data_IF_623104377645
#
_entry.id   IF_623104377645
#
_cell.length_a   1.000
_cell.length_b   1.000
_cell.length_c   1.000
_cell.angle_alpha   90.00
_cell.angle_beta   90.00
_cell.angle_gamma   90.00
#
_symmetry.space_group_name_H-M   'P 1'
#
loop_
_entity.id
_entity.type
_entity.pdbx_description
1 polymer ?
#
# COMPACT_ATOMS: atom_id res chain seq x y z
N UNK A 1 60.93 31.26 -17.80
CA UNK A 1 60.65 29.76 -17.26
C UNK A 1 59.65 30.27 -16.23
N UNK A 2 59.18 31.21 -15.89
CA UNK A 2 58.20 31.20 -14.97
C UNK A 2 56.69 31.09 -15.10
N UNK A 3 55.84 31.07 -16.41
CA UNK A 3 54.85 30.73 -16.44
C UNK A 3 54.08 29.67 -15.93
N UNK A 4 54.78 28.56 -16.34
CA UNK A 4 54.67 26.99 -15.93
C UNK A 4 54.83 26.60 -14.59
N UNK A 5 55.61 27.05 -14.03
CA UNK A 5 55.56 26.99 -12.30
C UNK A 5 54.21 27.52 -11.31
N UNK A 6 53.78 28.51 -12.01
CA UNK A 6 52.57 29.37 -11.41
C UNK A 6 51.37 28.12 -11.41
N UNK A 7 51.00 27.91 -12.58
CA UNK A 7 50.31 26.85 -13.31
C UNK A 7 50.43 25.41 -12.84
N UNK A 8 51.53 25.03 -12.56
CA UNK A 8 51.75 23.75 -11.14
C UNK A 8 51.16 23.95 -10.07
N UNK A 9 51.98 24.73 -9.17
CA UNK A 9 51.26 25.38 -7.81
C UNK A 9 49.79 25.79 -7.83
N UNK A 10 49.40 26.15 -9.14
CA UNK A 10 47.98 26.43 -8.98
C UNK A 10 46.64 25.13 -9.00
N UNK A 11 47.31 24.20 -10.12
CA UNK A 11 46.83 23.03 -10.14
C UNK A 11 47.61 21.69 -8.74
N UNK A 12 47.96 22.11 -8.26
CA UNK A 12 48.25 21.44 -7.05
C UNK A 12 47.45 21.57 -5.82
N UNK A 13 47.21 22.86 -5.87
CA UNK A 13 46.52 23.71 -4.65
C UNK A 13 44.95 23.51 -5.05
N UNK A 14 44.62 23.13 -6.06
CA UNK A 14 43.37 22.85 -6.46
C UNK A 14 42.95 21.64 -6.13
N UNK A 15 43.69 20.60 -6.60
CA UNK A 15 44.07 19.10 -5.67
C UNK A 15 44.13 19.20 -4.40
N UNK A 16 44.49 19.55 -3.72
CA UNK A 16 44.75 19.32 -2.34
C UNK A 16 43.23 19.85 -1.99
N UNK A 17 42.70 21.08 -2.53
CA UNK A 17 41.28 21.92 -1.56
C UNK A 17 40.23 20.82 -2.06
N UNK A 18 40.27 20.08 -2.92
CA UNK A 18 39.70 18.99 -3.40
C UNK A 18 39.45 17.74 -2.72
N UNK A 19 40.60 17.59 -2.12
CA UNK A 19 41.06 16.40 -1.35
C UNK A 19 40.41 16.76 0.07
N UNK A 20 40.77 18.10 0.48
CA UNK A 20 40.53 18.60 1.76
C UNK A 20 38.95 18.92 2.03
N UNK A 21 38.08 19.10 0.85
CA UNK A 21 36.81 19.13 1.08
C UNK A 21 35.90 17.59 0.62
N UNK A 22 36.68 16.88 0.19
CA UNK A 22 36.06 15.29 0.29
C UNK A 22 36.01 15.05 1.50
N UNK A 23 37.10 15.04 2.36
CA UNK A 23 37.22 14.30 4.09
C UNK A 23 36.78 14.65 4.99
N UNK A 24 35.60 15.95 4.53
CA UNK A 24 34.56 16.50 5.78
C UNK A 24 33.31 15.79 5.30
N UNK A 25 32.91 14.81 4.49
CA UNK A 25 31.76 13.94 4.20
C UNK A 25 31.93 12.72 5.27
N UNK A 26 32.78 12.42 6.39
CA UNK A 26 33.35 10.96 6.44
C UNK A 26 33.06 11.32 8.24
N UNK A 27 32.06 12.51 8.51
CA UNK A 27 31.98 12.45 9.89
C UNK A 27 30.59 13.27 10.68
N UNK A 28 29.45 12.97 9.82
CA UNK A 28 28.28 12.93 9.94
C UNK A 28 27.35 12.11 8.67
N UNK A 29 27.77 10.91 8.66
CA UNK A 29 26.47 10.41 8.29
C UNK A 29 25.99 9.29 9.32
N UNK A 30 25.37 10.39 9.99
CA UNK A 30 23.88 9.96 10.88
C UNK A 30 23.14 9.10 9.98
N UNK A 31 22.77 7.96 10.10
CA UNK A 31 22.09 7.30 9.03
C UNK A 31 20.00 8.38 9.12
N UNK A 32 20.05 8.54 8.14
CA UNK A 32 19.11 9.17 8.20
C UNK A 32 17.90 8.11 8.12
N UNK A 33 16.97 7.68 9.08
CA UNK A 33 16.22 7.17 9.38
C UNK A 33 15.29 7.87 8.91
N UNK A 34 14.50 7.44 7.56
CA UNK A 34 13.43 8.20 6.81
C UNK A 34 12.79 7.53 7.81
N UNK A 35 12.18 7.99 9.02
CA UNK A 35 11.19 7.59 9.57
C UNK A 35 10.23 7.60 8.83
N UNK A 36 9.65 6.11 8.73
CA UNK A 36 8.51 5.78 7.55
C UNK A 36 7.65 6.31 8.43
N UNK A 37 7.04 7.62 8.30
CA UNK A 37 5.23 8.20 8.77
C UNK A 37 4.99 6.95 8.53
N UNK A 38 4.19 6.46 10.04
CA UNK A 38 3.40 5.93 10.42
C UNK A 38 1.94 6.85 10.23
N UNK A 39 1.59 6.38 8.81
CA UNK A 39 0.58 7.38 8.64
C UNK A 39 -0.44 6.51 9.49
N UNK A 40 -0.74 6.22 10.12
CA UNK A 40 -1.68 5.72 10.69
C UNK A 40 -3.40 6.27 10.41
N UNK A 41 -3.65 5.30 9.34
CA UNK A 41 -4.81 5.52 8.83
C UNK A 41 -6.25 6.21 9.67
N UNK A 42 -6.60 7.16 9.53
CA UNK A 42 -7.30 7.85 10.36
C UNK A 42 -8.61 7.52 9.73
N UNK A 43 -9.56 6.56 10.45
CA UNK A 43 -10.19 5.83 9.96
C UNK A 43 -11.59 6.94 10.30
N UNK A 44 -11.33 8.04 11.06
CA UNK A 44 -12.42 9.44 11.04
C UNK A 44 -12.76 10.09 9.77
N UNK A 45 -11.51 9.88 8.69
CA UNK A 45 -11.93 10.48 7.21
C UNK A 45 -12.49 9.40 6.51
N UNK A 46 -12.50 8.05 6.82
CA UNK A 46 -13.53 7.33 5.99
C UNK A 46 -14.59 7.52 6.17
N UNK A 47 -15.56 6.24 4.89
CA UNK A 47 -16.88 6.42 4.33
C UNK A 47 -16.85 4.58 4.48
N UNK A 48 -16.97 4.20 5.51
CA UNK A 48 -17.61 2.70 5.88
C UNK A 48 -18.70 2.18 5.37
N UNK A 49 -18.33 1.11 4.64
CA UNK A 49 -19.64 0.20 4.29
C UNK A 49 -19.28 -1.13 4.84
N UNK A 50 -20.34 -1.26 5.68
CA UNK A 50 -20.19 -2.81 6.03
C UNK A 50 -21.38 -4.01 4.90
N UNK A 51 -20.32 -4.94 4.61
CA UNK A 51 -20.86 -5.93 3.69
C UNK A 51 -21.08 -7.40 4.26
N UNK A 52 -22.56 -7.52 4.09
CA UNK A 52 -22.72 -8.97 4.46
C UNK A 52 -22.60 -10.01 3.17
N UNK A 53 -21.66 -11.10 3.65
CA UNK A 53 -20.84 -11.29 2.00
C UNK A 53 -21.77 -12.06 1.32
N UNK A 54 -22.57 -13.30 2.24
CA UNK A 54 -23.61 -14.11 1.66
C UNK A 54 -24.61 -13.18 1.38
N UNK A 55 -24.64 -12.19 1.65
CA UNK A 55 -25.90 -11.41 0.98
C UNK A 55 -25.82 -10.28 0.03
N UNK A 56 -24.73 -10.46 -0.51
CA UNK A 56 -24.11 -9.02 -1.32
C UNK A 56 -24.12 -9.37 -2.93
N UNK A 57 -23.72 -10.48 -3.07
CA UNK A 57 -23.32 -10.45 -4.27
C UNK A 57 -22.91 -11.78 -4.59
N UNK A 58 -23.44 -12.98 -5.63
CA UNK A 58 -22.58 -14.17 -5.72
C UNK A 58 -21.89 -13.54 -7.35
N UNK A 59 -20.45 -14.17 -7.12
CA UNK A 59 -19.07 -13.70 -7.83
C UNK A 59 -18.57 -15.24 -8.77
N UNK A 60 -19.04 -16.66 -8.18
CA UNK A 60 -18.94 -17.77 -8.45
C UNK A 60 -19.74 -18.53 -8.07
N UNK A 61 -20.49 -19.05 -8.91
CA UNK A 61 -22.09 -20.29 -8.51
C UNK A 61 -21.16 -21.65 -8.10
N UNK A 62 -20.57 -21.82 -8.51
CA UNK A 62 -19.47 -23.22 -8.04
C UNK A 62 -19.39 -23.25 -6.49
N UNK A 63 -19.06 -22.24 -5.82
CA UNK A 63 -18.97 -22.49 -4.26
C UNK A 63 -20.04 -22.20 -3.60
N UNK A 64 -21.26 -22.08 -4.00
CA UNK A 64 -22.52 -21.55 -3.27
C UNK A 64 -22.61 -22.79 -2.37
N UNK A 65 -22.57 -24.01 -2.81
CA UNK A 65 -22.69 -25.20 -1.63
C UNK A 65 -21.87 -25.62 -0.50
N UNK A 66 -20.37 -24.67 -0.38
CA UNK A 66 -19.35 -24.99 -0.21
C UNK A 66 -19.32 -26.59 0.20
N UNK A 67 -18.50 -26.64 1.68
CA UNK A 67 -18.32 -28.64 1.63
C UNK A 67 -19.82 -28.77 1.99
N UNK A 68 -20.81 -28.29 2.78
CA UNK A 68 -22.32 -28.99 2.44
C UNK A 68 -23.23 -28.92 1.57
N UNK A 69 -24.13 -29.30 0.50
CA UNK A 69 -24.87 -28.78 -0.13
C UNK A 69 -26.28 -28.45 1.10
N UNK A 70 -26.60 -29.06 1.97
CA UNK A 70 -27.68 -29.12 2.53
C UNK A 70 -27.78 -27.01 3.01
N UNK A 71 -26.94 -26.87 3.31
CA UNK A 71 -26.97 -25.62 4.08
C UNK A 71 -26.94 -24.50 2.95
N UNK A 72 -27.10 -24.63 1.33
CA UNK A 72 -27.52 -23.92 0.42
C UNK A 72 -28.66 -23.72 0.55
N UNK A 73 -29.43 -22.85 -0.04
CA UNK A 73 -30.91 -22.77 -0.23
C UNK A 73 -31.11 -20.83 -0.37
N UNK A 74 -31.20 -20.59 -1.82
CA UNK A 74 -31.69 -19.08 -1.99
C UNK A 74 -32.90 -18.60 -1.52
N UNK A 75 -33.55 -19.68 -1.54
CA UNK A 75 -35.62 -19.24 -1.16
C UNK A 75 -35.38 -19.77 0.66
N UNK A 76 -34.32 -19.76 1.23
CA UNK A 76 -34.36 -19.73 2.21
C UNK A 76 -33.15 -18.79 3.05
N UNK A 77 -34.02 -17.59 3.90
CA UNK A 77 -33.06 -16.89 4.32
C UNK A 77 -32.19 -17.46 6.05
N UNK A 78 -32.34 -18.32 6.16
CA UNK A 78 -31.41 -18.95 7.23
C UNK A 78 -30.48 -19.79 6.43
N UNK A 79 -30.43 -20.09 5.14
CA UNK A 79 -29.33 -20.96 4.73
C UNK A 79 -28.33 -19.95 3.74
N UNK A 80 -27.38 -19.94 3.45
CA UNK A 80 -26.56 -19.46 2.17
C UNK A 80 -27.15 -19.33 0.80
N UNK A 81 -26.81 -17.98 0.48
CA UNK A 81 -27.45 -18.23 -0.56
C UNK A 81 -26.71 -17.71 -2.28
N UNK A 82 -25.55 -17.60 -1.75
CA UNK A 82 -24.40 -17.71 -2.49
C UNK A 82 -23.40 -16.44 -2.99
N UNK A 83 -23.70 -15.34 -1.82
CA UNK A 83 -22.80 -14.24 -1.83
C UNK A 83 -21.36 -14.29 -1.12
N UNK A 84 -20.39 -14.08 -2.21
CA UNK A 84 -19.17 -14.46 -1.73
C UNK A 84 -17.61 -13.46 -2.22
N UNK A 85 -16.86 -13.47 -2.16
CA UNK A 85 -15.36 -12.73 -2.23
C UNK A 85 -15.26 -11.99 -3.69
N UNK A 86 -16.03 -13.01 -4.56
CA UNK A 86 -15.81 -13.00 -6.07
C UNK A 86 -16.95 -11.93 -6.55
N UNK A 87 -18.18 -11.55 -6.01
CA UNK A 87 -19.13 -11.08 -6.12
C UNK A 87 -18.27 -9.48 -5.79
N UNK A 88 -18.21 -9.52 -4.75
CA UNK A 88 -17.29 -8.81 -3.88
C UNK A 88 -17.08 -7.36 -4.81
N UNK A 89 -15.86 -8.23 -4.98
CA UNK A 89 -14.47 -7.69 -5.79
C UNK A 89 -15.22 -7.50 -7.32
N UNK A 90 -16.43 -7.97 -8.39
CA UNK A 90 -17.20 -7.43 -9.25
C UNK A 90 -18.09 -5.91 -8.47
N UNK A 91 -18.25 -5.87 -7.43
CA UNK A 91 -18.90 -4.93 -7.37
C UNK A 91 -18.02 -3.21 -6.48
N UNK A 92 -17.00 -3.77 -6.73
CA UNK A 92 -15.72 -2.68 -6.41
C UNK A 92 -15.90 -1.46 -7.20
N UNK A 93 -16.29 -1.28 -8.19
CA UNK A 93 -16.18 -0.39 -9.00
C UNK A 93 -18.11 0.77 -8.63
N UNK A 94 -18.71 -0.07 -8.41
CA UNK A 94 -19.44 0.33 -7.50
C UNK A 94 -19.69 0.84 -6.53
N UNK A 95 -19.34 0.22 -5.64
CA UNK A 95 -18.69 0.61 -4.12
C UNK A 95 -18.03 2.17 -4.08
N UNK A 96 -16.74 2.34 -5.00
CA UNK A 96 -16.00 3.56 -5.87
C UNK A 96 -16.79 4.33 -6.27
N UNK A 97 -17.70 4.38 -6.81
CA UNK A 97 -18.75 5.39 -7.37
C UNK A 97 -19.72 6.13 -7.29
N UNK A 98 -19.88 5.02 -4.92
CA UNK A 98 -20.37 5.61 -4.44
C UNK A 98 -19.67 6.43 -3.26
N UNK A 99 -18.49 6.77 -3.36
CA UNK A 99 -17.85 7.33 -2.53
C UNK A 99 -16.81 6.45 -1.43
N UNK A 100 -17.27 5.33 -1.18
CA UNK A 100 -17.07 4.13 -0.41
C UNK A 100 -15.61 4.47 -0.01
N UNK A 101 -14.82 4.54 1.32
CA UNK A 101 -13.16 4.53 0.67
C UNK A 101 -12.97 3.34 1.90
N UNK A 102 -13.54 2.56 2.94
CA UNK A 102 -13.22 1.61 3.26
C UNK A 102 -14.55 0.29 3.44
N UNK A 103 -13.95 -0.51 3.81
CA UNK A 103 -14.83 -2.51 4.13
C UNK A 103 -14.65 -2.63 4.65
N UNK A 104 -16.17 -2.62 5.54
CA UNK A 104 -16.03 -4.19 6.62
C UNK A 104 -16.87 -4.89 5.94
N UNK A 105 -16.50 -6.27 6.30
CA UNK A 105 -16.97 -7.62 5.95
C UNK A 105 -17.17 -8.44 7.17
N UNK A 106 -18.50 -9.55 6.96
CA UNK A 106 -18.59 -10.34 7.91
C UNK A 106 -17.51 -11.63 8.12
N UNK A 107 -16.91 -12.38 9.43
CA UNK A 107 -15.68 -12.77 9.51
C UNK A 107 -15.68 -13.79 8.54
N UNK A 108 -13.90 -13.94 7.77
CA UNK A 108 -13.45 -14.95 6.94
C UNK A 108 -13.27 -16.48 7.06
N UNK A 109 -13.82 -16.67 8.31
CA UNK A 109 -13.16 -17.50 9.13
C UNK A 109 -14.03 -18.11 10.42
#
# INVERSE_FOLDING_TARGET
MKKNTILYTAVLSVIALNGLLNSQILLASEPTIQSRENTYLDFRKETIYFVFLDRFSDGDPNNNTGKNAETYNPNNLKKYIGGDIKGLINKLPYLKSLGITAIWITPPV
#
